data_IF_229366396376
#
_entry.id   IF_229366396376
#
_cell.length_a   1.000
_cell.length_b   1.000
_cell.length_c   1.000
_cell.angle_alpha   90.00
_cell.angle_beta   90.00
_cell.angle_gamma   90.00
#
_symmetry.space_group_name_H-M   'P 1'
#
loop_
_entity.id
_entity.type
_entity.pdbx_description
1 polymer ?
#
# COMPACT_ATOMS: atom_id res chain seq x y z
N UNK A 1 -3.20 -26.76 -17.12
CA UNK A 1 -3.83 -26.54 -15.31
C UNK A 1 -2.39 -26.53 -14.98
N UNK A 2 -1.99 -27.88 -14.91
CA UNK A 2 -0.60 -27.83 -14.37
C UNK A 2 0.81 -26.82 -14.39
N UNK A 3 0.78 -26.27 -15.80
CA UNK A 3 1.63 -24.98 -15.70
C UNK A 3 1.04 -23.49 -15.42
N UNK A 4 -0.12 -23.48 -15.04
CA UNK A 4 -0.35 -22.14 -14.15
C UNK A 4 -0.26 -22.09 -12.91
N UNK A 5 -0.14 -23.19 -12.40
CA UNK A 5 0.02 -23.69 -10.78
C UNK A 5 1.53 -23.07 -10.53
N UNK A 6 2.27 -23.59 -11.42
CA UNK A 6 3.65 -23.00 -11.55
C UNK A 6 4.24 -21.72 -11.66
N UNK A 7 3.31 -20.86 -12.07
CA UNK A 7 3.21 -19.56 -11.69
C UNK A 7 3.00 -18.68 -10.76
N UNK A 8 2.45 -19.33 -10.14
CA UNK A 8 1.46 -18.84 -8.73
C UNK A 8 2.36 -18.72 -7.29
N UNK A 9 3.92 -19.94 -7.67
CA UNK A 9 4.39 -19.95 -6.69
C UNK A 9 6.43 -18.97 -6.85
N UNK A 10 5.47 -18.09 -8.16
CA UNK A 10 6.22 -17.14 -7.73
C UNK A 10 5.97 -15.81 -7.17
N UNK A 11 4.93 -15.89 -6.32
CA UNK A 11 3.87 -14.67 -6.07
C UNK A 11 3.98 -14.87 -4.55
N UNK A 12 3.82 -16.13 -3.99
CA UNK A 12 4.62 -16.27 -2.60
C UNK A 12 5.76 -17.02 -2.55
N UNK A 13 6.13 -16.65 -1.65
CA UNK A 13 7.71 -17.02 -1.19
C UNK A 13 7.15 -18.52 -0.66
N UNK A 14 8.33 -19.61 -1.62
CA UNK A 14 8.08 -20.58 -1.06
C UNK A 14 7.91 -21.09 0.32
N UNK A 15 6.76 -21.94 0.69
CA UNK A 15 7.19 -22.54 1.99
C UNK A 15 8.99 -22.69 2.66
N UNK A 16 9.49 -23.03 1.65
CA UNK A 16 10.52 -23.16 1.87
C UNK A 16 11.69 -22.22 1.64
N UNK A 17 11.72 -20.87 1.13
CA UNK A 17 12.44 -19.91 1.47
C UNK A 17 11.31 -18.83 2.60
N UNK A 18 10.96 -19.42 3.71
CA UNK A 18 10.79 -18.52 4.52
C UNK A 18 11.64 -18.64 5.75
N UNK A 19 11.47 -17.15 6.38
CA UNK A 19 12.44 -16.44 7.07
C UNK A 19 12.66 -17.45 8.64
N UNK A 20 13.44 -18.25 8.78
CA UNK A 20 14.11 -18.48 9.95
C UNK A 20 14.62 -17.83 11.23
N UNK A 21 15.76 -17.15 10.90
CA UNK A 21 15.82 -15.80 12.10
C UNK A 21 16.49 -14.84 11.08
N UNK A 22 16.93 -13.59 11.72
CA UNK A 22 17.60 -12.26 11.20
C UNK A 22 19.47 -12.43 11.22
N UNK A 23 19.72 -12.34 10.38
CA UNK A 23 21.18 -11.81 9.56
C UNK A 23 21.27 -10.46 10.23
N UNK A 24 20.97 -9.49 9.81
CA UNK A 24 21.41 -8.25 10.06
C UNK A 24 20.78 -7.71 11.05
N UNK A 25 21.46 -7.30 12.39
CA UNK A 25 21.31 -7.15 13.17
C UNK A 25 20.77 -5.35 13.36
N UNK A 26 19.58 -5.10 14.26
CA UNK A 26 19.43 -3.65 14.40
C UNK A 26 19.96 -2.90 15.81
N UNK A 27 20.89 -2.03 15.61
CA UNK A 27 21.07 -1.26 16.88
C UNK A 27 20.26 0.21 17.32
N UNK A 28 20.40 -0.15 18.64
CA UNK A 28 19.28 1.08 19.36
C UNK A 28 19.19 2.49 18.35
N UNK A 29 20.13 2.80 17.59
CA UNK A 29 20.41 4.49 17.32
C UNK A 29 19.81 3.90 15.51
N UNK A 30 19.10 2.94 15.24
CA UNK A 30 18.73 3.05 14.15
C UNK A 30 17.72 1.91 13.64
N UNK A 31 16.42 2.59 12.17
CA UNK A 31 15.05 2.25 12.28
C UNK A 31 15.27 1.22 11.03
N UNK A 32 14.45 0.20 11.04
CA UNK A 32 13.69 -0.56 10.31
C UNK A 32 12.92 0.54 8.78
N UNK A 33 13.32 0.44 7.68
CA UNK A 33 12.52 1.65 6.67
C UNK A 33 12.54 0.59 5.63
N UNK A 34 10.97 1.19 4.75
CA UNK A 34 10.97 0.39 3.63
C UNK A 34 11.41 1.10 2.61
N UNK A 35 11.96 0.46 1.34
CA UNK A 35 12.25 1.56 0.06
C UNK A 35 11.45 0.81 -1.07
N UNK A 36 11.63 1.90 -1.64
CA UNK A 36 11.42 1.33 -3.75
C UNK A 36 12.35 1.25 -4.20
N UNK A 37 13.02 0.84 -4.55
CA UNK A 37 14.08 0.79 -5.36
C UNK A 37 14.61 -0.33 -6.80
N UNK A 38 15.34 -0.50 -7.75
CA UNK A 38 15.72 -1.20 -8.51
C UNK A 38 16.53 -2.49 -7.89
N UNK A 39 16.42 -4.21 -8.26
CA UNK A 39 17.03 -5.02 -7.83
C UNK A 39 16.91 -5.29 -9.63
N UNK A 40 17.90 -5.97 -9.63
CA UNK A 40 18.32 -6.66 -11.22
C UNK A 40 17.60 -5.75 -12.49
N UNK A 41 17.53 -4.37 -12.43
CA UNK A 41 17.24 -3.74 -13.76
C UNK A 41 15.42 -3.74 -13.16
N UNK A 42 14.84 -4.30 -12.33
CA UNK A 42 13.31 -3.85 -12.33
C UNK A 42 13.06 -3.36 -10.51
N UNK A 43 11.84 -2.82 -10.96
CA UNK A 43 11.03 -2.67 -9.53
C UNK A 43 11.21 -3.31 -8.45
N UNK A 44 11.89 -2.66 -7.32
CA UNK A 44 11.53 -4.01 -6.28
C UNK A 44 11.24 -3.65 -5.13
N UNK A 45 10.79 -3.94 -4.20
CA UNK A 45 10.82 -3.40 -2.11
C UNK A 45 12.28 -3.79 -1.79
N UNK A 46 12.38 -2.97 -0.29
CA UNK A 46 13.62 -3.69 0.14
C UNK A 46 13.48 -2.99 1.98
N UNK A 47 13.83 -4.18 2.35
CA UNK A 47 13.75 -3.60 3.68
C UNK A 47 15.11 -3.09 4.29
N UNK A 48 15.06 -2.26 5.02
CA UNK A 48 16.59 -1.37 5.04
C UNK A 48 16.75 -1.11 6.50
N UNK A 49 17.74 -1.22 7.35
CA UNK A 49 18.21 -0.57 8.52
C UNK A 49 18.82 0.69 8.27
N UNK A 50 18.09 2.01 9.00
CA UNK A 50 19.00 2.99 8.11
C UNK A 50 19.46 3.73 9.68
N UNK A 51 20.42 4.64 9.92
CA UNK A 51 20.99 5.07 10.67
C UNK A 51 19.60 6.41 11.57
N UNK A 52 19.00 7.06 12.45
CA UNK A 52 17.90 7.54 12.92
C UNK A 52 18.75 9.21 12.48
N UNK A 53 19.60 9.47 12.13
CA UNK A 53 19.91 11.04 11.84
C UNK A 53 20.47 11.14 10.36
N UNK A 54 20.15 9.94 9.11
CA UNK A 54 19.53 9.94 8.01
C UNK A 54 17.76 9.96 7.93
N UNK A 55 17.19 9.96 8.84
CA UNK A 55 15.54 9.89 8.59
C UNK A 55 14.83 11.05 8.02
N UNK A 56 15.83 12.52 7.57
CA UNK A 56 15.15 13.59 7.38
C UNK A 56 15.25 13.35 5.45
N UNK A 57 17.14 12.13 5.40
CA UNK A 57 17.49 12.59 4.13
C UNK A 57 16.22 11.42 3.38
N UNK A 58 15.38 10.46 4.38
CA UNK A 58 15.41 9.32 4.02
C UNK A 58 13.64 9.24 3.37
N UNK A 59 13.43 10.20 4.36
CA UNK A 59 11.78 10.76 4.12
C UNK A 59 12.06 11.53 2.90
N UNK A 60 12.86 12.36 2.65
CA UNK A 60 13.15 13.75 1.31
C UNK A 60 13.48 12.51 0.09
N UNK A 61 13.94 11.43 0.14
CA UNK A 61 14.52 10.15 -1.19
C UNK A 61 12.64 9.14 -1.05
N UNK A 62 11.83 8.80 -0.37
CA UNK A 62 11.06 8.16 -0.44
C UNK A 62 10.07 8.69 -1.53
N UNK A 63 9.96 7.57 -3.06
CA UNK A 63 9.07 8.07 -4.09
C UNK A 63 10.23 8.00 -5.53
N UNK A 64 11.18 8.40 -4.79
CA UNK A 64 12.07 8.74 -5.81
C UNK A 64 12.78 7.92 -6.66
N UNK A 65 12.76 6.74 -7.74
CA UNK A 65 12.81 6.01 -7.95
C UNK A 65 14.08 5.59 -8.60
N UNK A 66 14.83 6.73 -8.36
CA UNK A 66 16.36 6.40 -8.83
C UNK A 66 17.46 6.30 -8.03
N UNK A 67 16.81 6.40 -6.41
CA UNK A 67 17.86 6.34 -4.93
C UNK A 67 18.58 4.55 -4.99
N UNK A 68 19.08 4.50 -4.90
CA UNK A 68 20.48 3.28 -4.94
C UNK A 68 20.20 3.12 -3.27
N UNK A 69 19.44 1.82 -2.45
CA UNK A 69 18.71 1.80 -1.20
C UNK A 69 20.12 1.05 -0.74
N UNK A 70 21.20 0.94 -0.96
CA UNK A 70 22.57 0.77 -0.44
C UNK A 70 23.33 1.86 0.33
N UNK A 71 22.87 3.52 -0.20
CA UNK A 71 23.40 4.14 0.02
C UNK A 71 22.28 5.09 1.51
N UNK A 72 21.50 4.64 1.38
CA UNK A 72 20.68 4.97 2.94
C UNK A 72 21.02 4.08 3.65
N UNK A 73 21.16 2.55 3.90
CA UNK A 73 21.58 1.79 5.02
C UNK A 73 21.91 0.46 4.58
N UNK A 74 21.60 -0.70 5.30
CA UNK A 74 21.69 -1.70 5.39
C UNK A 74 20.70 -2.71 4.74
N UNK A 75 20.34 -3.02 3.79
CA UNK A 75 19.06 -3.64 3.63
C UNK A 75 18.99 -5.06 4.08
N UNK A 76 17.95 -5.40 4.75
CA UNK A 76 17.83 -6.51 6.11
C UNK A 76 17.98 -7.62 5.34
N UNK A 77 18.86 -8.35 5.75
CA UNK A 77 18.83 -10.11 5.38
C UNK A 77 18.15 -11.24 6.23
N UNK A 78 17.91 -12.17 5.96
CA UNK A 78 16.87 -13.54 6.50
C UNK A 78 17.84 -14.74 6.26
N UNK A 79 17.92 -15.48 6.92
CA UNK A 79 18.26 -16.98 7.04
C UNK A 79 16.77 -17.85 6.70
N UNK A 80 16.68 -18.42 5.53
CA UNK A 80 15.54 -19.43 5.43
C UNK A 80 15.86 -20.25 5.84
N UNK A 81 14.45 -21.45 5.45
CA UNK A 81 14.90 -23.01 6.02
C UNK A 81 15.97 -24.05 5.37
N UNK A 82 16.21 -23.69 3.97
CA UNK A 82 17.25 -23.88 3.76
C UNK A 82 18.65 -23.44 3.82
N UNK A 83 18.76 -22.57 5.19
CA UNK A 83 19.85 -21.86 5.69
C UNK A 83 20.94 -21.33 4.72
N UNK A 84 19.98 -20.35 3.29
CA UNK A 84 20.40 -19.77 2.55
C UNK A 84 20.27 -18.24 3.07
N UNK A 85 21.20 -17.17 2.89
CA UNK A 85 21.24 -15.89 3.63
C UNK A 85 20.28 -15.10 2.02
N UNK A 86 19.28 -14.78 2.59
CA UNK A 86 18.62 -13.86 1.27
C UNK A 86 18.38 -12.04 2.29
N UNK A 87 18.20 -11.49 1.07
CA UNK A 87 17.73 -10.15 1.16
C UNK A 87 16.36 -9.99 1.25
N UNK A 88 15.60 -9.61 2.58
CA UNK A 88 14.59 -9.07 2.53
C UNK A 88 14.30 -7.93 1.46
N UNK A 89 13.98 -8.74 -0.01
CA UNK A 89 13.50 -7.41 -0.81
C UNK A 89 12.42 -8.67 -1.75
N UNK A 90 11.89 -7.67 -2.37
CA UNK A 90 11.20 -8.68 -3.84
C UNK A 90 10.56 -7.86 -4.26
N UNK A 91 9.97 -8.22 -5.42
CA UNK A 91 9.27 -7.73 -6.68
C UNK A 91 7.90 -7.47 -6.42
N UNK A 92 7.51 -6.89 -6.88
CA UNK A 92 6.23 -6.46 -7.53
C UNK A 92 5.64 -5.24 -5.93
N UNK A 93 4.66 -4.59 -5.85
CA UNK A 93 4.13 -3.84 -5.02
C UNK A 93 4.59 -3.37 -3.79
N UNK A 94 4.28 -4.28 -3.23
CA UNK A 94 4.38 -4.06 -1.74
C UNK A 94 5.33 -5.85 -0.88
N UNK A 95 5.74 -5.64 0.34
CA UNK A 95 5.72 -6.85 0.87
C UNK A 95 4.66 -7.93 1.12
N UNK A 96 4.72 -8.87 1.28
CA UNK A 96 3.48 -9.82 1.93
C UNK A 96 3.27 -9.37 3.67
N UNK A 97 2.14 -9.07 3.65
CA UNK A 97 1.62 -9.37 5.29
C UNK A 97 2.72 -9.84 6.27
N UNK A 98 2.94 -10.72 6.24
CA UNK A 98 3.52 -12.21 6.98
C UNK A 98 4.54 -11.74 7.00
N UNK A 99 5.55 -11.06 5.85
CA UNK A 99 6.90 -10.67 6.25
C UNK A 99 6.85 -9.25 7.29
N UNK A 100 5.74 -8.83 6.93
CA UNK A 100 5.68 -7.46 7.61
C UNK A 100 5.79 -7.97 9.15
N UNK A 101 4.88 -8.81 9.76
CA UNK A 101 4.64 -8.79 11.34
C UNK A 101 5.45 -9.56 11.53
N UNK A 102 6.45 -10.32 10.84
CA UNK A 102 8.02 -11.34 11.33
C UNK A 102 8.74 -10.02 11.62
N UNK A 103 9.18 -8.77 10.68
CA UNK A 103 9.98 -8.24 10.83
C UNK A 103 9.48 -7.01 11.99
N UNK A 104 8.18 -7.30 12.03
CA UNK A 104 7.81 -5.92 13.67
C UNK A 104 8.15 -6.94 14.63
N UNK A 105 8.14 -8.28 14.92
CA UNK A 105 8.56 -8.82 15.89
C UNK A 105 10.11 -8.95 16.31
N UNK A 106 10.77 -8.89 15.03
CA UNK A 106 12.29 -8.78 15.49
C UNK A 106 12.96 -7.44 15.37
N UNK A 107 12.64 -6.20 14.50
CA UNK A 107 13.21 -5.03 14.64
C UNK A 107 12.46 -3.88 14.87
N UNK A 108 12.55 -3.03 15.24
CA UNK A 108 11.91 -1.59 15.68
C UNK A 108 11.82 -0.77 14.27
N UNK A 109 10.67 -1.10 14.02
CA UNK A 109 10.16 -0.42 12.95
C UNK A 109 9.68 0.94 12.67
N UNK A 110 10.16 1.89 11.98
CA UNK A 110 10.03 3.19 11.56
C UNK A 110 9.18 3.08 9.98
N UNK A 111 8.90 2.56 9.71
CA UNK A 111 8.58 1.77 8.28
C UNK A 111 6.95 2.48 8.31
N UNK A 112 7.16 3.93 8.09
CA UNK A 112 5.95 5.38 7.52
C UNK A 112 5.99 4.68 6.07
N UNK A 113 4.83 3.41 5.71
CA UNK A 113 3.96 3.79 4.77
C UNK A 113 2.62 4.43 6.03
N UNK A 114 2.08 5.28 5.26
CA UNK A 114 1.19 6.46 6.00
C UNK A 114 -0.02 5.75 6.35
N UNK A 115 -0.41 4.83 6.05
CA UNK A 115 -1.49 3.52 6.47
C UNK A 115 -0.95 2.24 7.42
N UNK A 116 0.28 2.10 7.07
CA UNK A 116 0.79 0.95 8.41
C UNK A 116 1.07 1.87 9.34
N UNK A 117 1.39 2.69 9.54
CA UNK A 117 1.87 3.31 10.68
C UNK A 117 0.58 3.63 12.06
N UNK A 118 -0.92 3.56 11.37
CA UNK A 118 -1.77 3.58 12.23
C UNK A 118 -1.87 2.37 12.88
N UNK A 119 -2.25 2.91 14.21
CA UNK A 119 -2.79 1.88 14.84
C UNK A 119 -4.33 1.81 15.27
N UNK A 120 -5.11 0.99 15.59
CA UNK A 120 -6.04 0.83 15.68
C UNK A 120 -7.04 1.36 16.35
N UNK A 121 -6.12 2.52 16.99
CA UNK A 121 -6.85 3.51 17.86
C UNK A 121 -7.20 5.33 16.74
N UNK A 122 -6.94 4.54 15.77
CA UNK A 122 -7.08 5.96 14.94
C UNK A 122 -8.16 5.45 13.40
N UNK A 123 -9.38 5.57 14.16
CA UNK A 123 -10.76 4.93 13.04
C UNK A 123 -10.57 5.99 12.03
N UNK A 124 -9.26 5.72 10.75
CA UNK A 124 -8.98 6.55 9.55
C UNK A 124 -10.34 6.48 8.94
N UNK A 125 -11.20 5.81 8.48
CA UNK A 125 -12.25 6.55 7.69
C UNK A 125 -12.52 7.02 7.27
N UNK A 126 -12.30 7.24 5.82
CA UNK A 126 -12.25 8.93 4.71
C UNK A 126 -13.37 8.49 3.53
N UNK A 127 -14.41 9.23 3.62
CA UNK A 127 -15.44 9.77 2.14
C UNK A 127 -14.13 10.47 1.41
N UNK A 128 -13.57 10.10 0.48
CA UNK A 128 -13.23 10.94 -0.72
C UNK A 128 -13.84 10.94 -1.73
N UNK A 129 -14.23 12.17 -2.44
CA UNK A 129 -14.86 12.67 -3.58
C UNK A 129 -14.03 13.34 -4.63
N UNK A 130 -14.15 13.02 -5.62
CA UNK A 130 -13.09 13.53 -7.13
C UNK A 130 -14.05 13.59 -8.10
N UNK A 131 -13.83 14.68 -8.90
CA UNK A 131 -14.39 14.73 -9.56
C UNK A 131 -13.58 15.25 -11.55
N UNK A 132 -13.47 14.14 -12.50
CA UNK A 132 -12.59 14.35 -13.33
C UNK A 132 -13.12 15.44 -14.31
N UNK A 133 -12.12 16.52 -14.96
CA UNK A 133 -12.45 17.64 -15.48
C UNK A 133 -13.22 17.29 -16.88
N UNK A 134 -12.54 16.03 -17.39
CA UNK A 134 -13.21 15.37 -18.45
C UNK A 134 -13.25 13.88 -18.45
N UNK A 135 -13.94 12.85 -19.03
CA UNK A 135 -14.49 11.35 -19.03
C UNK A 135 -13.19 10.60 -19.04
N UNK A 136 -12.14 11.40 -20.51
CA UNK A 136 -11.32 10.22 -20.31
C UNK A 136 -9.99 10.77 -19.60
N UNK A 137 -10.17 11.90 -18.41
CA UNK A 137 -9.24 12.02 -17.53
C UNK A 137 -9.05 10.84 -16.82
N UNK A 138 -7.90 10.01 -16.72
CA UNK A 138 -7.52 9.21 -15.58
C UNK A 138 -6.86 10.06 -14.12
N UNK A 139 -7.90 9.28 -13.26
CA UNK A 139 -7.88 9.44 -11.60
C UNK A 139 -6.53 9.47 -10.88
N UNK A 140 -5.15 9.17 -12.04
CA UNK A 140 -4.18 8.64 -11.83
C UNK A 140 -4.07 7.54 -10.37
N UNK A 141 -4.90 6.91 -10.37
CA UNK A 141 -5.01 5.92 -8.97
C UNK A 141 -4.55 4.30 -9.90
N UNK A 142 -4.17 3.76 -9.78
CA UNK A 142 -4.32 2.15 -9.77
C UNK A 142 -5.13 1.44 -8.69
N UNK A 143 -5.93 0.44 -9.28
CA UNK A 143 -7.03 -0.13 -8.40
C UNK A 143 -6.62 -1.45 -8.48
N UNK A 144 -6.22 -2.10 -7.58
CA UNK A 144 -5.24 -3.47 -6.98
C UNK A 144 -6.65 -4.46 -6.44
N UNK A 145 -6.92 -5.43 -6.89
CA UNK A 145 -7.74 -6.49 -6.58
C UNK A 145 -6.93 -7.67 -6.06
N UNK A 146 -6.61 -7.75 -4.27
CA UNK A 146 -6.44 -8.26 -3.79
C UNK A 146 -6.90 -10.20 -3.50
N UNK A 147 -6.75 -10.73 -4.42
CA UNK A 147 -7.70 -12.37 -4.28
C UNK A 147 -7.69 -13.01 -3.08
N UNK A 148 -6.83 -13.27 -2.57
CA UNK A 148 -7.11 -13.67 -1.66
C UNK A 148 -7.78 -13.26 -0.43
N UNK A 149 -7.96 -12.21 0.13
CA UNK A 149 -9.42 -11.55 0.87
C UNK A 149 -10.14 -10.54 0.12
N UNK A 150 -10.09 -10.51 -1.52
CA UNK A 150 -11.13 -10.45 -2.29
C UNK A 150 -11.57 -8.98 -1.91
N UNK A 151 -10.54 -7.76 -1.58
CA UNK A 151 -10.72 -6.58 -1.66
C UNK A 151 -9.77 -5.45 -2.74
N UNK A 152 -10.29 -4.28 -2.85
CA UNK A 152 -9.52 -3.19 -3.34
C UNK A 152 -8.43 -2.34 -2.85
N UNK A 153 -7.42 -2.00 -3.17
CA UNK A 153 -6.70 -1.39 -2.58
C UNK A 153 -6.19 -0.03 -3.42
N UNK A 154 -6.01 0.91 -3.31
CA UNK A 154 -5.49 2.48 -4.02
C UNK A 154 -4.05 1.99 -4.26
N UNK A 155 -3.49 3.00 -5.05
CA UNK A 155 -2.03 2.69 -5.72
C UNK A 155 -2.04 4.09 -6.37
N UNK A 156 -1.57 5.40 -5.27
CA UNK A 156 -1.14 6.23 -6.31
C UNK A 156 -0.27 6.09 -7.53
N UNK A 157 -0.50 6.50 -8.31
CA UNK A 157 0.25 6.34 -9.51
C UNK A 157 1.17 7.41 -9.91
N UNK A 158 0.13 8.92 -9.33
CA UNK A 158 1.65 10.23 -8.83
C UNK A 158 1.26 10.52 -7.64
N UNK A 159 2.40 10.19 -6.85
CA UNK A 159 1.64 10.49 -5.54
C UNK A 159 2.35 12.11 -5.16
N UNK A 160 2.29 12.85 -6.13
CA UNK A 160 2.53 13.91 -5.99
C UNK A 160 1.46 15.36 -5.06
N UNK A 161 1.89 16.16 -4.90
CA UNK A 161 0.67 16.89 -3.91
C UNK A 161 -0.25 17.98 -5.02
N UNK A 162 0.48 17.86 -6.17
CA UNK A 162 -0.98 18.22 -7.44
C UNK A 162 -1.77 17.31 -7.84
N UNK A 163 -1.42 16.23 -7.49
CA UNK A 163 -2.67 14.88 -7.60
C UNK A 163 -3.99 15.14 -7.62
N UNK A 164 -4.57 14.57 -8.24
CA UNK A 164 -6.45 14.91 -7.85
C UNK A 164 -6.74 13.88 -7.18
N UNK A 165 -6.23 12.20 -6.73
CA UNK A 165 -6.20 11.42 -5.81
C UNK A 165 -5.69 11.77 -4.49
N UNK A 166 -4.41 12.29 -4.24
CA UNK A 166 -3.99 12.86 -3.29
C UNK A 166 -4.66 13.72 -2.37
N UNK A 167 -5.21 14.82 -3.67
CA UNK A 167 -6.00 15.95 -3.20
C UNK A 167 -6.85 15.68 -1.98
N UNK A 168 -7.59 14.62 -2.60
CA UNK A 168 -8.97 13.84 -2.35
C UNK A 168 -8.78 13.95 -1.29
N UNK A 169 -7.74 12.89 -0.93
CA UNK A 169 -7.35 12.38 0.53
C UNK A 169 -7.20 11.26 0.29
N UNK A 170 -7.04 10.41 -0.86
CA UNK A 170 -6.89 9.11 -0.99
C UNK A 170 -5.23 8.98 -0.53
N UNK A 171 -4.63 7.77 0.06
CA UNK A 171 -3.91 7.36 0.14
C UNK A 171 -3.05 6.07 -0.46
N UNK A 172 -2.02 5.59 -0.74
CA UNK A 172 -2.26 4.48 -0.97
C UNK A 172 -2.00 3.45 0.07
N UNK A 173 -2.54 2.03 -0.57
CA UNK A 173 -2.96 1.12 0.37
C UNK A 173 -4.02 1.33 1.23
N UNK A 174 -4.92 2.19 0.66
CA UNK A 174 -6.34 2.62 1.23
C UNK A 174 -7.07 1.42 0.65
N UNK A 175 -7.73 0.44 1.63
CA UNK A 175 -8.67 -0.21 1.41
C UNK A 175 -10.43 0.46 0.89
N UNK A 176 -10.20 -0.10 -0.38
CA UNK A 176 -11.52 0.71 -1.07
C UNK A 176 -12.91 -0.22 -0.30
N UNK A 177 -13.73 0.62 0.02
CA UNK A 177 -15.26 -0.27 0.76
C UNK A 177 -16.08 -0.19 0.27
N UNK A 178 -16.57 0.88 -0.49
CA UNK A 178 -17.84 1.68 -1.01
C UNK A 178 -16.95 2.72 -2.60
N UNK A 179 -17.95 2.24 -3.04
CA UNK A 179 -18.33 3.44 -4.38
C UNK A 179 -19.35 3.82 -4.72
N UNK A 180 -19.21 4.72 -5.07
CA UNK A 180 -20.43 5.64 -5.09
C UNK A 180 -21.65 5.31 -4.35
N UNK A 181 -21.37 4.93 -2.87
CA UNK A 181 -22.63 4.44 -2.00
C UNK A 181 -22.65 2.69 -1.82
N UNK A 182 -22.03 2.46 -2.93
CA UNK A 182 -22.32 0.99 -2.80
C UNK A 182 -21.09 -0.16 -2.49
N UNK A 183 -21.50 -1.19 -1.60
CA UNK A 183 -20.62 -1.72 -0.60
C UNK A 183 -20.03 -2.50 -2.13
N UNK A 184 -18.67 -2.48 -2.34
CA UNK A 184 -17.77 -3.60 -2.97
C UNK A 184 -17.00 -4.30 -2.49
N UNK A 185 -17.20 -4.68 -1.35
CA UNK A 185 -15.95 -5.48 -0.71
C UNK A 185 -16.36 -7.43 -1.55
N UNK A 186 -17.04 -7.24 -1.82
CA UNK A 186 -17.72 -8.63 -2.39
C UNK A 186 -17.16 -8.41 -4.14
N UNK A 187 -17.53 -7.13 -4.86
CA UNK A 187 -16.98 -7.26 -6.11
C UNK A 187 -15.95 -8.16 -7.16
N UNK A 188 -16.24 -8.17 -7.89
CA UNK A 188 -15.59 -9.25 -8.53
C UNK A 188 -14.76 -7.96 -10.15
N UNK A 189 -13.38 -8.12 -9.86
CA UNK A 189 -12.95 -7.41 -10.57
C UNK A 189 -13.87 -6.68 -12.18
N UNK A 190 -14.43 -7.69 -12.61
CA UNK A 190 -15.60 -7.16 -13.72
C UNK A 190 -16.97 -6.54 -13.22
N UNK A 191 -17.33 -6.72 -11.83
CA UNK A 191 -18.36 -5.93 -11.51
C UNK A 191 -17.72 -4.76 -10.82
N UNK A 192 -16.80 -4.37 -10.41
CA UNK A 192 -16.08 -3.27 -10.37
C UNK A 192 -15.48 -2.51 -10.98
N UNK A 193 -15.08 -3.03 -12.31
CA UNK A 193 -14.46 -1.96 -13.28
C UNK A 193 -15.83 -1.68 -14.12
N UNK A 194 -17.06 -2.79 -14.55
CA UNK A 194 -18.14 -2.09 -14.76
C UNK A 194 -18.95 -0.30 -13.82
N UNK A 195 -18.88 -0.72 -12.63
CA UNK A 195 -19.51 0.22 -11.52
C UNK A 195 -18.49 1.95 -11.79
N UNK A 196 -17.09 1.52 -12.08
CA UNK A 196 -16.41 2.52 -12.03
C UNK A 196 -16.39 3.49 -13.29
N UNK A 197 -16.59 2.69 -14.14
CA UNK A 197 -16.98 3.34 -15.65
C UNK A 197 -18.61 3.60 -16.13
N UNK A 198 -19.10 3.17 -15.35
CA UNK A 198 -20.78 3.48 -15.91
C UNK A 198 -21.45 5.32 -15.79
N UNK A 199 -20.46 6.02 -14.96
CA UNK A 199 -20.83 7.52 -14.89
C UNK A 199 -19.54 7.92 -14.21
N UNK A 200 -18.67 7.83 -16.14
CA UNK A 200 -17.58 8.83 -15.51
C UNK A 200 -17.67 10.47 -15.79
N UNK A 201 -18.75 11.00 -15.79
CA UNK A 201 -19.00 12.31 -16.17
C UNK A 201 -19.39 12.58 -14.34
N UNK A 202 -19.89 11.99 -13.77
CA UNK A 202 -20.17 12.35 -12.19
C UNK A 202 -18.94 12.09 -11.07
N UNK A 203 -19.26 12.62 -10.04
CA UNK A 203 -17.99 12.57 -9.04
C UNK A 203 -18.12 11.58 -8.77
N UNK A 204 -16.84 10.26 -8.92
CA UNK A 204 -16.29 9.25 -8.06
C UNK A 204 -16.08 9.79 -6.54
N UNK A 205 -16.85 8.87 -5.38
CA UNK A 205 -16.57 8.83 -4.46
C UNK A 205 -16.16 7.91 -3.60
N UNK A 206 -15.42 7.74 -2.87
CA UNK A 206 -14.87 6.31 -2.37
C UNK A 206 -14.85 6.16 -1.06
N UNK A 207 -15.28 4.85 -0.58
CA UNK A 207 -14.92 5.06 1.28
C UNK A 207 -13.83 4.45 1.42
N UNK A 208 -12.63 4.72 2.38
CA UNK A 208 -11.51 3.99 2.38
C UNK A 208 -10.85 3.89 3.81
N UNK A 209 -10.00 3.38 4.27
CA UNK A 209 -9.63 2.91 5.09
C UNK A 209 -8.38 2.27 5.23
N UNK A 210 -7.49 2.36 6.42
CA UNK A 210 -6.20 1.52 6.53
C UNK A 210 -6.12 0.20 6.40
N UNK A 211 -5.31 -0.77 6.17
CA UNK A 211 -5.45 -2.19 6.59
C UNK A 211 -6.09 -1.98 8.17
N UNK A 212 -5.12 -1.05 8.94
CA UNK A 212 -5.26 -1.25 10.33
C UNK A 212 -6.54 -1.14 11.28
N UNK A 213 -7.13 -0.05 10.63
CA UNK A 213 -8.49 0.24 11.16
C UNK A 213 -9.36 -0.91 10.05
N UNK A 214 -9.09 -1.28 9.03
CA UNK A 214 -9.99 -2.56 8.39
C UNK A 214 -9.83 -3.58 9.35
N UNK A 215 -8.56 -4.00 9.93
CA UNK A 215 -8.59 -5.37 10.46
C UNK A 215 -9.62 -5.58 11.91
N UNK A 216 -8.83 -4.28 12.35
CA UNK A 216 -10.22 -3.69 14.22
C UNK A 216 -11.45 -4.14 13.89
N UNK A 217 -11.89 -3.28 12.48
CA UNK A 217 -13.53 -3.27 12.68
C UNK A 217 -13.91 -5.33 11.77
N UNK A 218 -12.95 -5.57 11.62
CA UNK A 218 -13.62 -7.24 11.16
C UNK A 218 -13.61 -7.89 12.56
N UNK A 219 -12.73 -7.74 13.55
CA UNK A 219 -12.00 -8.30 14.78
C UNK A 219 -12.70 -8.53 15.45
N UNK A 220 -13.68 -6.49 15.67
CA UNK A 220 -14.75 -6.82 16.33
C UNK A 220 -16.07 -6.49 15.76
N UNK A 221 -16.70 -7.55 14.60
CA UNK A 221 -17.72 -7.75 14.23
C UNK A 221 -18.37 -6.24 13.81
N UNK A 222 -17.74 -4.98 13.72
CA UNK A 222 -18.46 -4.15 12.83
C UNK A 222 -18.36 -3.63 11.96
N UNK A 223 -19.61 -3.22 11.11
CA UNK A 223 -20.11 -3.26 9.52
C UNK A 223 -19.17 -1.34 9.47
N UNK A 224 -18.93 -1.56 8.08
CA UNK A 224 -19.01 0.26 7.62
C UNK A 224 -19.63 0.60 6.84
N UNK A 225 -20.10 1.98 7.10
CA UNK A 225 -21.21 2.73 6.11
C UNK A 225 -20.56 3.88 6.11
N UNK A 226 -21.25 4.90 5.06
CA UNK A 226 -21.00 5.95 4.68
C UNK A 226 -21.49 7.19 5.60
N UNK A 227 -22.44 6.87 6.98
CA UNK A 227 -22.95 7.02 7.30
C UNK A 227 -22.29 7.12 9.42
N UNK A 228 -21.80 6.48 9.36
CA UNK A 228 -20.67 6.14 10.44
C UNK A 228 -20.07 7.49 10.81
N UNK A 229 -20.13 7.94 12.29
CA UNK A 229 -20.00 9.44 12.69
C UNK A 229 -18.72 9.35 12.71
N UNK A 230 -17.31 8.53 12.75
CA UNK A 230 -16.22 8.24 12.54
C UNK A 230 -16.02 8.77 10.87
N UNK A 231 -16.52 8.67 9.92
CA UNK A 231 -16.26 8.94 8.56
C UNK A 231 -15.92 10.35 8.59
N UNK A 232 -14.37 10.62 8.31
CA UNK A 232 -13.74 12.10 7.84
C UNK A 232 -14.58 12.01 6.33
N UNK A 233 -15.42 13.24 6.12
CA UNK A 233 -15.98 13.53 5.15
C UNK A 233 -14.86 14.68 4.34
N UNK A 234 -13.89 14.30 3.82
CA UNK A 234 -13.24 15.77 2.96
C UNK A 234 -13.91 16.19 1.99
N UNK A 235 -13.28 17.41 1.45
CA UNK A 235 -13.89 18.11 0.86
C UNK A 235 -13.55 17.79 -0.70
N UNK A 236 -14.85 17.69 -1.60
CA UNK A 236 -14.76 17.67 -2.75
C UNK A 236 -13.35 18.03 -3.66
N UNK A 237 -12.82 17.57 -4.25
CA UNK A 237 -11.98 17.87 -5.37
C UNK A 237 -12.13 17.68 -6.87
N UNK A 238 -12.37 19.33 -7.50
CA UNK A 238 -12.58 18.72 -8.92
C UNK A 238 -10.76 19.10 -9.49
N UNK A 239 -11.15 18.37 -10.37
CA UNK A 239 -9.51 18.55 -11.13
C UNK A 239 -10.21 19.76 -12.24
N UNK A 240 -8.95 20.79 -12.31
CA UNK A 240 -9.07 22.13 -12.96
C UNK A 240 -8.62 21.54 -14.18
N UNK A 241 -9.42 21.96 -15.21
CA UNK A 241 -9.07 22.57 -16.87
C UNK A 241 -7.95 23.16 -16.75
N UNK A 242 -6.28 22.65 -17.18
CA UNK A 242 -5.35 23.21 -17.10
C UNK A 242 -5.81 24.44 -18.64
N UNK A 243 -5.89 25.61 -18.25
CA UNK A 243 -6.46 26.84 -19.02
C UNK A 243 -5.32 26.46 -20.37
N UNK A 244 -5.37 26.00 -21.40
CA UNK A 244 -4.64 25.90 -22.51
C UNK A 244 -3.30 26.66 -22.68
#
# INVERSE_FOLDING_TARGET
MAKAYDKLQGLLMNYEDWPKSTVTEQKSSEDLSLFRGKSQGRPAWHYVIVPQHNFTIVQALKGNSTVNVTDLGRIVQYRNNRDEIKNMSGWGDNPPRIIQNWLSAHYSSAAVDENISLTDTNDDIRLCTMQRAIPEQRLEIGLHYFIPQKFYYIKLIEDSPSSLARRAGLKSYDRVIFLNGVNIENDSPMQFDHRFDIDRHCPVQMLVCSPATYDHYKANKMSFSCDLPSVQRLKPIYATSSNQ
#
